data_IF_268472499461
#
_entry.id   IF_268472499461
#
_cell.length_a   1.000
_cell.length_b   1.000
_cell.length_c   1.000
_cell.angle_alpha   90.00
_cell.angle_beta   90.00
_cell.angle_gamma   90.00
#
_symmetry.space_group_name_H-M   'P 1'
#
loop_
_entity.id
_entity.type
_entity.pdbx_description
1 polymer ?
#
# COMPACT_ATOMS: atom_id res chain seq x y z
N UNK A 1 -11.48 -15.22 1.59
CA UNK A 1 -11.18 -14.30 2.31
C UNK A 1 -11.17 -14.55 3.70
N UNK A 2 -11.82 -16.00 3.83
CA UNK A 2 -12.06 -16.80 5.10
C UNK A 2 -11.01 -16.92 6.18
N UNK A 3 -9.41 -16.85 5.69
CA UNK A 3 -8.28 -17.38 6.84
C UNK A 3 -7.72 -15.95 7.37
N UNK A 4 -8.19 -15.05 6.60
CA UNK A 4 -7.34 -13.56 6.90
C UNK A 4 -8.41 -13.42 8.05
N UNK A 5 -10.00 -13.59 8.03
CA UNK A 5 -10.97 -13.44 9.32
C UNK A 5 -10.93 -13.98 10.27
N UNK A 6 -10.27 -15.41 10.31
CA UNK A 6 -9.96 -15.97 11.28
C UNK A 6 -8.70 -15.32 12.27
N UNK A 7 -7.85 -14.39 11.77
CA UNK A 7 -7.11 -13.72 12.96
C UNK A 7 -7.84 -12.71 13.69
N UNK A 8 -7.25 -13.06 14.94
CA UNK A 8 -8.09 -12.94 16.06
C UNK A 8 -7.98 -11.08 16.23
N UNK A 9 -8.79 -10.50 16.41
CA UNK A 9 -8.48 -8.66 16.50
C UNK A 9 -8.48 -7.97 15.70
N UNK A 10 -8.59 -8.43 14.31
CA UNK A 10 -8.39 -8.03 12.82
C UNK A 10 -9.83 -7.29 12.57
N UNK A 11 -10.91 -7.79 13.00
CA UNK A 11 -11.92 -6.89 12.77
C UNK A 11 -12.39 -5.67 13.60
N UNK A 12 -11.67 -5.66 14.53
CA UNK A 12 -11.61 -4.05 15.24
C UNK A 12 -10.44 -2.89 14.82
N UNK A 13 -9.50 -3.00 13.34
CA UNK A 13 -8.87 -2.16 12.82
C UNK A 13 -9.99 -1.68 11.93
N UNK A 14 -10.16 -0.28 11.79
CA UNK A 14 -10.74 0.45 10.61
C UNK A 14 -10.06 1.51 9.93
N UNK A 15 -8.25 1.57 10.17
CA UNK A 15 -8.12 2.52 9.93
C UNK A 15 -6.43 1.96 9.19
N UNK A 16 -5.65 2.39 8.25
CA UNK A 16 -4.43 2.58 7.24
C UNK A 16 -3.33 2.07 8.86
N UNK A 17 -2.76 3.28 9.28
CA UNK A 17 -2.29 3.52 10.68
C UNK A 17 -2.77 1.86 11.27
N UNK A 18 -3.43 1.38 11.67
CA UNK A 18 -3.94 0.29 12.69
C UNK A 18 -4.15 -0.96 12.19
N UNK A 19 -3.31 -0.99 10.98
CA UNK A 19 -3.03 -2.24 10.42
C UNK A 19 -1.41 -2.48 10.50
N UNK A 20 -0.68 -1.06 10.52
CA UNK A 20 0.48 -1.40 10.71
C UNK A 20 0.72 -1.55 11.64
N UNK A 21 -0.05 -0.66 13.10
CA UNK A 21 0.48 -1.51 14.70
C UNK A 21 -0.29 -2.80 14.65
N UNK A 22 -1.16 -3.29 14.39
CA UNK A 22 -1.85 -4.25 14.24
C UNK A 22 -0.61 -5.14 14.24
N UNK A 23 0.05 -5.69 13.19
CA UNK A 23 1.19 -6.21 12.63
C UNK A 23 2.41 -5.99 12.99
N UNK A 24 2.68 -5.05 13.56
CA UNK A 24 3.99 -4.24 13.94
C UNK A 24 5.09 -4.48 13.12
N UNK A 25 4.76 -3.34 12.18
CA UNK A 25 5.38 -3.15 10.95
C UNK A 25 5.60 -1.62 10.81
N UNK A 26 6.78 -1.21 11.16
CA UNK A 26 7.08 -0.06 10.59
C UNK A 26 6.74 0.56 9.32
N UNK A 27 6.15 2.07 9.58
CA UNK A 27 5.64 2.85 8.29
C UNK A 27 6.23 3.75 8.95
N UNK A 28 6.58 4.75 7.60
CA UNK A 28 6.30 6.49 7.74
C UNK A 28 4.85 6.91 7.68
N UNK A 29 4.71 8.02 8.65
CA UNK A 29 3.21 8.38 8.46
C UNK A 29 2.83 9.16 7.39
N UNK A 30 4.06 9.62 7.01
CA UNK A 30 3.86 10.54 5.90
C UNK A 30 3.32 10.18 4.12
N UNK A 31 3.75 8.75 4.34
CA UNK A 31 3.81 7.80 3.24
C UNK A 31 2.38 6.99 3.39
N UNK A 32 1.98 7.21 4.43
CA UNK A 32 0.70 6.73 4.71
C UNK A 32 -1.05 7.78 4.38
N UNK A 33 -0.24 8.78 4.85
CA UNK A 33 -1.55 9.65 4.71
C UNK A 33 -1.35 9.79 3.39
N UNK A 34 -0.36 10.37 2.20
CA UNK A 34 -0.39 10.07 0.77
C UNK A 34 -0.79 9.29 0.27
N UNK A 35 -0.60 7.60 0.54
CA UNK A 35 -0.73 6.73 -0.35
C UNK A 35 -1.71 5.41 0.34
N UNK A 36 -2.29 5.70 1.62
CA UNK A 36 -3.28 4.85 2.04
C UNK A 36 -4.38 4.03 1.34
N UNK A 37 -4.71 4.80 0.53
CA UNK A 37 -5.95 3.95 -0.62
C UNK A 37 -5.13 2.89 -1.45
N UNK A 38 -3.78 3.33 -1.90
CA UNK A 38 -3.43 2.84 -2.96
C UNK A 38 -2.53 1.12 -2.03
N UNK A 39 -2.14 1.70 -1.07
CA UNK A 39 -1.54 0.74 -0.22
C UNK A 39 -2.17 -0.64 0.21
N UNK A 40 -3.60 -0.07 0.64
CA UNK A 40 -4.93 -1.00 1.07
C UNK A 40 -5.41 -1.39 0.22
N UNK A 41 -5.46 -0.91 -1.19
CA UNK A 41 -6.23 -2.05 -2.73
C UNK A 41 -5.08 -2.78 -2.63
N UNK A 42 -4.08 -2.30 -3.08
CA UNK A 42 -3.02 -3.56 -3.04
C UNK A 42 -2.74 -4.55 -2.40
N UNK A 43 -2.89 -4.45 -1.01
CA UNK A 43 -2.73 -5.25 0.10
C UNK A 43 -4.29 -6.35 0.06
N UNK A 44 -5.44 -5.87 -0.66
CA UNK A 44 -6.38 -6.52 -0.37
C UNK A 44 -6.42 -7.21 -1.50
N UNK A 45 -5.87 -6.82 -2.42
CA UNK A 45 -5.44 -7.64 -4.17
C UNK A 45 -4.62 -8.68 -3.73
N UNK A 46 -3.72 -8.59 -2.95
CA UNK A 46 -2.58 -10.00 -2.43
C UNK A 46 -3.15 -11.01 -1.61
N UNK A 47 -4.25 -9.95 -0.82
CA UNK A 47 -5.33 -11.09 -0.06
C UNK A 47 -6.12 -11.97 -0.79
N UNK A 48 -6.67 -11.45 -1.34
CA UNK A 48 -7.75 -12.14 -2.40
C UNK A 48 -7.33 -13.26 -3.29
N UNK A 49 -5.79 -13.11 -3.86
CA UNK A 49 -4.86 -14.00 -4.01
C UNK A 49 -4.53 -14.96 -3.82
N UNK A 50 -4.49 -15.18 -2.26
CA UNK A 50 -4.48 -16.26 -1.92
C UNK A 50 -5.30 -17.10 -1.50
N UNK A 51 -5.57 -17.60 -2.64
CA UNK A 51 -6.91 -19.33 -2.25
C UNK A 51 -6.20 -20.02 -1.30
N UNK A 52 -4.97 -20.61 -1.10
CA UNK A 52 -4.88 -21.48 0.10
C UNK A 52 -3.34 -21.51 1.24
N UNK A 53 -3.36 -20.76 1.95
CA UNK A 53 -2.95 -21.07 3.41
C UNK A 53 -2.19 -22.81 3.43
N UNK A 54 -0.70 -22.68 3.78
CA UNK A 54 0.09 -24.04 3.43
C UNK A 54 -0.06 -24.14 4.93
N UNK A 55 -1.01 -24.83 5.83
CA UNK A 55 -0.79 -25.22 6.37
C UNK A 55 -0.36 -26.94 7.35
N UNK A 56 0.80 -27.15 6.30
CA UNK A 56 1.27 -28.27 6.46
C UNK A 56 1.57 -28.70 7.98
N UNK A 57 1.15 -29.54 8.81
CA UNK A 57 2.06 -29.89 9.76
C UNK A 57 1.29 -29.16 10.93
N UNK A 58 0.17 -28.77 10.88
CA UNK A 58 -0.48 -28.16 12.34
C UNK A 58 -1.38 -28.68 12.96
N UNK A 59 -1.18 -29.76 13.89
CA UNK A 59 -1.77 -30.24 15.07
C UNK A 59 -3.31 -29.68 15.20
N UNK A 60 -4.17 -30.67 15.00
CA UNK A 60 -5.70 -30.26 15.67
C UNK A 60 -5.95 -29.92 17.00
N UNK A 61 -6.73 -29.69 17.29
CA UNK A 61 -7.45 -29.07 18.54
C UNK A 61 -6.89 -27.64 18.79
N UNK A 62 -6.78 -26.87 20.38
CA UNK A 62 -6.22 -25.74 20.43
C UNK A 62 -5.18 -25.18 20.46
N UNK A 63 -4.02 -26.33 20.42
CA UNK A 63 -2.56 -25.63 20.19
C UNK A 63 -2.66 -25.55 18.48
N UNK A 64 -3.08 -26.41 17.83
CA UNK A 64 -3.39 -26.44 16.49
C UNK A 64 -3.35 -24.58 15.93
N UNK A 65 -4.65 -24.80 17.00
CA UNK A 65 -5.32 -23.06 15.91
C UNK A 65 -4.65 -22.00 16.61
N UNK A 66 -3.68 -21.97 17.83
CA UNK A 66 -2.91 -20.94 17.79
C UNK A 66 -1.64 -20.78 16.67
N UNK A 67 -0.96 -21.90 16.19
CA UNK A 67 -0.07 -22.12 15.29
C UNK A 67 -0.37 -21.28 13.87
N UNK A 68 -2.26 -21.76 13.57
CA UNK A 68 -2.58 -21.25 12.41
C UNK A 68 -3.13 -19.89 12.69
N UNK A 69 -3.61 -19.72 13.64
CA UNK A 69 -2.99 -17.71 13.84
C UNK A 69 -2.14 -17.27 13.42
N UNK A 70 -1.04 -17.70 13.99
CA UNK A 70 0.55 -16.87 14.18
C UNK A 70 0.50 -17.29 12.61
N UNK A 71 0.55 -18.23 11.95
CA UNK A 71 0.64 -18.53 10.40
C UNK A 71 -0.06 -17.57 9.57
N UNK A 72 -1.68 -17.46 9.92
CA UNK A 72 -2.45 -16.45 9.03
C UNK A 72 -1.36 -14.53 9.39
N UNK A 73 -1.56 -14.65 10.65
CA UNK A 73 -1.06 -13.61 10.89
C UNK A 73 0.50 -12.74 10.34
N UNK A 74 1.46 -13.91 10.61
CA UNK A 74 2.64 -13.46 9.99
C UNK A 74 2.85 -13.92 8.32
N UNK A 75 1.39 -14.28 7.27
CA UNK A 75 1.49 -14.17 6.18
C UNK A 75 0.63 -12.70 5.65
N UNK A 76 -0.05 -12.35 6.42
CA UNK A 76 -0.80 -10.96 6.53
C UNK A 76 0.26 -9.99 6.64
N UNK A 77 0.59 -10.23 7.83
CA UNK A 77 1.90 -9.51 7.92
C UNK A 77 3.03 -9.09 6.55
N UNK A 78 2.95 -10.13 6.13
CA UNK A 78 4.28 -10.25 5.29
C UNK A 78 3.59 -9.79 3.62
N UNK A 79 1.90 -9.75 3.34
CA UNK A 79 1.28 -9.17 2.32
C UNK A 79 1.42 -7.78 2.25
N UNK A 80 1.03 -7.36 3.26
CA UNK A 80 0.95 -5.45 4.13
C UNK A 80 2.42 -4.99 3.64
N UNK A 81 3.64 -5.59 4.14
CA UNK A 81 4.57 -4.95 3.79
C UNK A 81 5.57 -5.11 2.40
N UNK A 82 4.86 -6.10 1.80
CA UNK A 82 5.10 -5.99 0.00
C UNK A 82 4.15 -4.98 -0.63
N UNK A 83 2.99 -4.87 0.09
CA UNK A 83 2.30 -3.74 0.13
C UNK A 83 2.51 -2.13 -0.36
N UNK A 84 3.30 -2.10 1.07
CA UNK A 84 3.54 -0.98 1.42
C UNK A 84 5.09 -0.64 0.69
N UNK A 85 6.19 -1.55 0.65
CA UNK A 85 7.52 -1.89 -0.10
C UNK A 85 6.74 -1.30 -1.73
N UNK A 86 5.99 -1.75 -2.31
CA UNK A 86 5.64 -1.74 -3.76
C UNK A 86 5.52 0.09 -4.21
N UNK A 87 4.74 0.73 -2.76
CA UNK A 87 4.51 2.08 -3.15
C UNK A 87 5.92 2.76 -2.77
N UNK A 88 6.69 2.30 -2.12
CA UNK A 88 7.92 2.98 -1.61
C UNK A 88 9.06 2.95 -2.66
N UNK A 89 9.21 1.66 -3.47
CA UNK A 89 9.83 1.80 -4.64
C UNK A 89 9.06 2.71 -5.90
N UNK A 90 8.02 2.96 -6.26
CA UNK A 90 7.13 3.44 -6.76
C UNK A 90 7.20 5.08 -6.48
N UNK A 91 7.85 5.33 -5.55
CA UNK A 91 8.14 6.95 -5.23
C UNK A 91 9.32 7.29 -5.88
N UNK A 92 10.82 6.36 -5.99
CA UNK A 92 11.74 6.92 -6.77
C UNK A 92 11.86 6.49 -8.21
N UNK A 93 11.08 6.19 -8.71
CA UNK A 93 11.49 5.84 -10.46
C UNK A 93 10.20 5.46 -11.17
N UNK A 94 8.93 5.89 -11.14
CA UNK A 94 8.02 5.37 -12.08
C UNK A 94 7.07 6.17 -11.85
N UNK A 95 6.47 7.36 -13.16
CA UNK A 95 5.43 7.67 -13.72
C UNK A 95 4.83 8.44 -12.90
N UNK A 96 5.14 9.40 -13.21
CA UNK A 96 4.48 10.87 -13.01
C UNK A 96 3.81 10.53 -14.34
N UNK A 97 2.13 10.49 -13.87
CA UNK A 97 1.40 10.69 -15.00
C UNK A 97 1.02 12.39 -15.74
N UNK A 98 2.21 13.34 -14.92
CA UNK A 98 2.21 14.11 -15.64
C UNK A 98 3.41 14.06 -16.12
N UNK A 99 3.96 13.22 -16.80
CA UNK A 99 5.30 13.36 -17.84
C UNK A 99 4.76 14.69 -18.86
N UNK A 100 3.53 15.15 -19.17
CA UNK A 100 3.17 16.20 -19.80
C UNK A 100 3.98 17.82 -19.22
N UNK A 101 3.78 17.59 -18.03
CA UNK A 101 4.48 19.00 -16.96
C UNK A 101 5.99 18.69 -16.50
N UNK A 102 6.48 17.65 -16.90
CA UNK A 102 7.93 17.28 -17.26
C UNK A 102 9.07 18.02 -18.03
N UNK A 103 8.20 17.91 -19.45
CA UNK A 103 9.06 19.00 -20.35
C UNK A 103 9.50 20.54 -20.40
N UNK A 104 8.89 20.82 -19.54
CA UNK A 104 9.24 22.19 -19.30
C UNK A 104 10.07 22.72 -17.86
N UNK A 105 10.23 21.59 -17.05
CA UNK A 105 10.75 21.86 -16.11
C UNK A 105 12.73 22.67 -16.32
N UNK A 106 12.76 22.74 -17.35
CA UNK A 106 14.31 23.55 -17.67
C UNK A 106 14.26 25.03 -18.85
N UNK A 107 12.82 25.34 -18.55
CA UNK A 107 12.43 26.56 -19.49
C UNK A 107 11.15 27.42 -18.69
N UNK A 108 11.72 28.34 -17.62
CA UNK A 108 10.90 29.38 -17.19
C UNK A 108 10.11 29.99 -17.95
N UNK A 109 8.97 29.71 -18.39
CA UNK A 109 8.28 30.55 -19.42
C UNK A 109 7.65 31.30 -18.59
N UNK A 110 8.29 32.70 -18.21
CA UNK A 110 7.20 33.80 -17.37
C UNK A 110 7.64 34.38 -18.40
N UNK A 111 6.28 34.74 -19.16
CA UNK A 111 6.24 35.65 -20.35
C UNK A 111 5.38 37.15 -19.61
N UNK A 112 6.19 38.25 -19.75
CA UNK A 112 5.98 39.00 -18.96
C UNK A 112 4.42 39.86 -19.77
N UNK A 113 3.58 40.08 -19.20
CA UNK A 113 2.46 40.75 -20.43
C UNK A 113 2.49 41.87 -20.98
N UNK A 114 3.90 42.88 -20.98
CA UNK A 114 4.43 43.37 -21.80
C UNK A 114 5.26 42.79 -23.20
N UNK A 115 5.40 41.20 -23.09
CA UNK A 115 5.65 40.73 -24.27
C UNK A 115 4.33 39.86 -25.03
N UNK A 116 3.09 40.16 -24.93
CA UNK A 116 2.25 39.95 -25.67
C UNK A 116 1.72 40.77 -26.31
N UNK A 117 2.60 40.57 -27.44
CA UNK A 117 2.25 41.61 -28.77
C UNK A 117 0.28 41.43 -29.74
N UNK A 118 -0.32 41.80 -29.13
CA UNK A 118 -1.45 42.10 -30.16
C UNK A 118 -1.15 41.41 -31.54
N UNK A 119 -1.85 40.39 -32.08
CA UNK A 119 -1.79 40.36 -32.99
C UNK A 119 -3.54 40.98 -34.04
N UNK A 120 -2.95 41.90 -34.45
CA UNK A 120 -4.19 42.58 -35.42
C UNK A 120 -4.82 41.56 -36.60
N UNK A 121 -5.94 41.39 -36.83
CA UNK A 121 -6.41 40.89 -37.96
C UNK A 121 -6.09 41.31 -39.34
#
# INVERSE_FOLDING_TARGET
>A
MEWFNAIPGIDEIDTAEGFFDFFDLPYDPSVIVAKRMHIMGDFHQRLAAIITVPLRDIPEGEAGAAARNKAYWSLARHLLGLSYDHFLQGTLAAQSGLAVYQRNNNKRYFIPLNALSEVRP
#
